data_IF_024054050377
#
_entry.id   IF_024054050377
#
_cell.length_a   1.000
_cell.length_b   1.000
_cell.length_c   1.000
_cell.angle_alpha   90.00
_cell.angle_beta   90.00
_cell.angle_gamma   90.00
#
_symmetry.space_group_name_H-M   'P 1'
#
loop_
_entity.id
_entity.type
_entity.pdbx_description
1 polymer ?
#
# COMPACT_ATOMS: atom_id res chain seq x y z
N UNK A 1 -7.02 14.70 13.27
CA UNK A 1 -7.55 13.66 13.52
C UNK A 1 -7.39 12.82 12.11
N UNK A 2 -7.62 13.30 10.33
CA UNK A 2 -7.71 12.92 9.45
C UNK A 2 -6.29 12.01 9.38
N UNK A 3 -5.59 13.33 9.46
CA UNK A 3 -3.75 13.15 9.39
C UNK A 3 -3.49 11.98 10.14
N UNK A 4 -3.41 12.02 11.22
CA UNK A 4 -2.53 10.70 11.86
C UNK A 4 -3.26 9.70 11.64
N UNK A 5 -4.93 9.66 11.35
CA UNK A 5 -4.92 8.07 10.70
C UNK A 5 -4.75 7.77 9.44
N UNK A 6 -4.02 8.47 8.41
CA UNK A 6 -3.82 8.01 7.21
C UNK A 6 -2.39 8.01 7.44
N UNK A 7 -1.77 8.54 8.67
CA UNK A 7 -0.08 7.86 9.06
C UNK A 7 -0.29 6.97 9.67
N UNK A 8 -1.14 6.39 10.67
CA UNK A 8 -0.99 4.87 11.38
C UNK A 8 -1.01 3.82 10.36
N UNK A 9 -2.50 4.30 9.82
CA UNK A 9 -2.73 3.27 8.38
C UNK A 9 -1.20 3.30 7.60
N UNK A 10 -0.44 4.06 6.85
CA UNK A 10 0.30 4.05 6.45
C UNK A 10 1.70 2.85 7.22
N UNK A 11 1.75 3.30 8.82
CA UNK A 11 2.80 2.49 9.61
C UNK A 11 2.20 1.31 9.43
N UNK A 12 1.01 0.86 9.65
CA UNK A 12 0.56 -0.31 9.33
C UNK A 12 0.98 -1.08 8.15
N UNK A 13 0.56 -0.67 7.47
CA UNK A 13 0.60 -1.26 5.70
C UNK A 13 2.03 -1.79 5.88
N UNK A 14 2.95 -1.18 6.48
CA UNK A 14 4.83 -0.90 6.09
C UNK A 14 5.26 -2.15 7.61
N UNK A 15 4.47 -1.93 8.19
CA UNK A 15 4.61 -3.67 9.29
C UNK A 15 4.20 -4.60 8.87
N UNK A 16 3.34 -4.49 8.25
CA UNK A 16 2.68 -6.18 7.49
C UNK A 16 3.77 -6.11 6.81
N UNK A 17 3.94 -4.94 5.66
CA UNK A 17 5.15 -5.47 4.02
C UNK A 17 6.49 -6.32 4.78
N UNK A 18 6.85 -5.04 5.63
CA UNK A 18 8.22 -5.47 6.65
C UNK A 18 7.73 -6.88 6.64
N UNK A 19 7.10 -7.53 7.73
CA UNK A 19 6.59 -8.57 8.20
C UNK A 19 6.50 -10.23 6.97
N UNK A 20 5.73 -9.79 6.00
CA UNK A 20 6.00 -10.58 4.81
C UNK A 20 6.96 -10.79 4.17
N UNK A 21 7.82 -9.75 3.76
CA UNK A 21 9.28 -9.58 3.56
C UNK A 21 9.94 -10.82 4.55
N UNK A 22 10.17 -10.44 5.66
CA UNK A 22 11.16 -10.87 6.70
C UNK A 22 10.69 -12.69 6.82
N UNK A 23 9.24 -13.30 6.60
CA UNK A 23 9.11 -14.54 6.61
C UNK A 23 9.34 -15.65 5.16
N UNK A 24 9.45 -14.20 4.07
CA UNK A 24 9.27 -14.93 2.91
C UNK A 24 10.93 -15.38 2.80
N UNK A 25 10.96 -16.97 2.06
CA UNK A 25 12.48 -17.49 2.01
C UNK A 25 13.17 -17.12 0.81
N UNK A 26 12.27 -16.35 -0.13
CA UNK A 26 12.45 -16.00 -1.18
C UNK A 26 12.90 -14.41 -1.88
N UNK A 27 12.19 -13.57 -0.64
CA UNK A 27 12.39 -11.87 -0.68
C UNK A 27 13.39 -11.70 0.45
N UNK A 28 13.97 -10.16 0.01
CA UNK A 28 15.23 -9.62 0.90
C UNK A 28 14.50 -8.93 1.11
N UNK A 29 14.87 -8.00 2.42
CA UNK A 29 14.07 -6.81 2.87
C UNK A 29 14.66 -5.50 1.85
N UNK A 30 16.06 -5.69 0.87
CA UNK A 30 15.90 -4.64 -0.35
C UNK A 30 15.25 -4.37 -1.05
N UNK A 31 13.86 -5.28 -1.02
CA UNK A 31 13.33 -5.88 -2.33
C UNK A 31 11.80 -5.31 -1.39
N UNK A 32 11.50 -4.65 -0.44
CA UNK A 32 10.71 -4.35 0.52
C UNK A 32 9.73 -2.74 -0.47
N UNK A 33 10.73 -2.16 -1.06
CA UNK A 33 10.51 -1.06 -2.04
C UNK A 33 9.48 -1.65 -3.46
N UNK A 34 9.83 -2.77 -3.57
CA UNK A 34 9.20 -3.40 -4.97
C UNK A 34 7.88 -4.16 -4.64
N UNK A 35 7.74 -4.80 -3.44
CA UNK A 35 6.99 -5.36 -2.50
C UNK A 35 5.63 -4.00 -2.51
N UNK A 36 5.99 -2.90 -1.78
CA UNK A 36 5.44 -1.67 -1.83
C UNK A 36 4.11 -1.28 -3.14
N UNK A 37 5.36 -1.39 -4.31
CA UNK A 37 5.12 -0.84 -5.22
C UNK A 37 3.72 -1.92 -6.13
N UNK A 38 4.34 -2.88 -5.68
CA UNK A 38 3.10 -3.85 -6.45
C UNK A 38 1.95 -4.10 -6.07
N UNK A 39 2.01 -4.43 -4.32
CA UNK A 39 0.67 -3.65 -3.32
C UNK A 39 -0.20 -2.38 -3.81
N UNK A 40 0.45 -1.50 -4.09
CA UNK A 40 -0.29 -0.09 -4.43
C UNK A 40 -0.70 -0.29 -5.92
N UNK A 41 -0.44 -0.90 -6.78
CA UNK A 41 -1.10 -1.16 -8.17
C UNK A 41 -1.88 -2.46 -7.81
N UNK A 42 -1.91 -3.44 -7.49
CA UNK A 42 -2.81 -4.86 -7.23
C UNK A 42 -4.37 -3.80 -6.35
N UNK A 43 -3.97 -2.90 -5.00
CA UNK A 43 -4.88 -2.38 -4.73
C UNK A 43 -5.92 -1.73 -5.46
N UNK A 44 -5.19 -0.90 -6.10
CA UNK A 44 -5.41 -0.12 -7.52
C UNK A 44 -6.51 -0.72 -8.27
N UNK A 45 -6.09 -1.72 -8.82
CA UNK A 45 -6.74 -2.30 -9.79
C UNK A 45 -7.98 -3.14 -9.56
N UNK A 46 -7.87 -3.90 -7.85
CA UNK A 46 -9.18 -3.76 -7.29
C UNK A 46 -9.93 -3.38 -6.69
N UNK A 47 -9.75 -2.09 -6.29
CA UNK A 47 -10.59 -0.90 -6.01
C UNK A 47 -11.52 -0.94 -6.09
N UNK A 48 -12.94 -0.95 -5.78
CA UNK A 48 -14.20 -0.32 -6.43
C UNK A 48 -14.02 1.09 -6.89
N UNK A 49 -14.98 1.56 -7.84
CA UNK A 49 -14.89 3.38 -8.20
C UNK A 49 -15.20 4.21 -6.91
N UNK A 50 -15.06 5.09 -6.50
CA UNK A 50 -15.40 5.73 -5.37
C UNK A 50 -14.42 5.18 -4.05
N UNK A 51 -14.30 4.16 -4.09
CA UNK A 51 -13.05 3.42 -3.10
C UNK A 51 -11.66 3.89 -2.62
N UNK A 52 -10.94 4.97 -1.15
CA UNK A 52 -9.59 4.91 -1.25
C UNK A 52 -8.60 3.99 -1.35
N UNK A 53 -8.27 4.71 -2.69
CA UNK A 53 -6.58 3.74 -2.78
C UNK A 53 -5.38 4.73 -2.15
N UNK A 54 -4.25 3.84 -1.39
CA UNK A 54 -2.95 4.28 -1.25
C UNK A 54 -2.17 3.91 -2.82
N UNK A 55 -1.31 5.44 -3.01
CA UNK A 55 -0.15 5.39 -4.14
C UNK A 55 0.80 4.94 -3.71
N UNK A 56 1.91 4.37 -4.43
CA UNK A 56 3.52 3.94 -4.29
C UNK A 56 3.88 4.74 -3.35
N UNK A 57 3.69 6.20 -2.78
CA UNK A 57 4.36 7.18 -2.27
C UNK A 57 3.84 7.58 -1.20
N UNK A 58 2.73 6.72 -0.45
CA UNK A 58 2.10 6.60 0.60
C UNK A 58 0.73 7.91 0.45
N UNK A 59 1.11 8.35 -0.40
CA UNK A 59 -0.17 9.54 -0.38
C UNK A 59 -1.50 8.72 -0.78
N UNK A 60 -2.43 9.15 -0.68
CA UNK A 60 -3.88 8.91 -0.92
C UNK A 60 -4.79 9.34 -2.03
N UNK A 61 -5.71 8.80 -2.13
CA UNK A 61 -6.42 9.47 -3.59
C UNK A 61 -7.77 8.73 -3.48
N UNK A 62 -8.83 9.18 -4.19
CA UNK A 62 -10.12 8.45 -4.33
C UNK A 62 -9.95 7.86 -6.02
N UNK A 63 -10.48 6.55 -5.68
CA UNK A 63 -10.11 5.57 -7.31
C UNK A 63 -11.23 6.53 -8.38
N UNK A 64 -10.58 6.91 -9.64
CA UNK A 64 -11.79 8.10 -10.39
C UNK A 64 -12.56 6.67 -11.23
N UNK A 65 -13.61 7.42 -11.34
CA UNK A 65 -14.61 6.96 -12.29
C UNK A 65 -14.41 6.72 -14.08
N UNK A 66 -13.10 6.99 -13.63
CA UNK A 66 -13.07 7.12 -15.46
C UNK A 66 -12.83 5.79 -16.15
N UNK A 67 -13.52 5.42 -17.05
CA UNK A 67 -13.27 3.62 -18.20
C UNK A 67 -11.98 3.70 -18.58
#
# INVERSE_FOLDING_TARGET
FVENLIKEENEDRLAIMSRIVETNETLTPSELPRVHKMFAALNRDKALKGERIQLDNGTWTQKDAKP
#
